data_IF_404971615480
#
_entry.id   IF_404971615480
#
_cell.length_a   1.000
_cell.length_b   1.000
_cell.length_c   1.000
_cell.angle_alpha   90.00
_cell.angle_beta   90.00
_cell.angle_gamma   90.00
#
_symmetry.space_group_name_H-M   'P 1'
#
loop_
_entity.id
_entity.type
_entity.pdbx_description
1 polymer ?
#
# COMPACT_ATOMS: atom_id res chain seq x y z
N UNK A 1 15.16 -52.16 35.74
CA UNK A 1 14.17 -52.72 35.15
C UNK A 1 13.37 -52.83 33.80
N UNK A 2 12.21 -53.64 33.09
CA UNK A 2 11.60 -53.83 32.34
C UNK A 2 11.74 -53.02 30.79
N UNK A 3 12.10 -53.60 29.80
CA UNK A 3 11.81 -55.02 29.51
C UNK A 3 10.10 -55.07 29.50
N UNK A 4 9.89 -55.34 27.84
CA UNK A 4 10.33 -55.90 26.17
C UNK A 4 9.31 -55.67 25.85
N UNK A 5 9.55 -55.43 24.50
CA UNK A 5 8.46 -55.55 23.08
C UNK A 5 7.99 -56.79 23.14
N UNK A 6 6.46 -56.94 23.17
CA UNK A 6 5.52 -58.49 22.70
C UNK A 6 4.71 -58.09 21.16
N UNK A 7 4.75 -59.35 20.29
CA UNK A 7 4.11 -59.18 18.94
C UNK A 7 3.43 -60.48 18.61
N UNK A 8 2.44 -60.70 18.10
CA UNK A 8 1.68 -61.36 17.06
C UNK A 8 0.74 -62.51 18.02
N UNK A 9 -0.77 -62.65 17.70
CA UNK A 9 -1.78 -62.86 16.50
C UNK A 9 -2.22 -63.70 16.23
N UNK A 10 -3.00 -63.74 15.79
CA UNK A 10 -3.95 -64.95 15.30
C UNK A 10 -4.74 -65.95 15.50
N UNK A 11 -5.67 -67.35 15.01
CA UNK A 11 -6.70 -68.16 15.00
C UNK A 11 -7.91 -67.61 15.62
N UNK A 12 -9.48 -67.89 14.80
CA UNK A 12 -9.94 -68.66 14.33
C UNK A 12 -10.35 -70.06 15.63
N UNK A 13 -11.61 -70.35 15.11
CA UNK A 13 -12.69 -70.53 13.39
C UNK A 13 -14.13 -71.26 14.11
N UNK A 14 -14.85 -71.67 12.76
CA UNK A 14 -16.00 -72.69 12.95
C UNK A 14 -17.20 -72.12 13.93
N UNK A 15 -18.46 -72.24 13.25
CA UNK A 15 -19.12 -72.90 11.92
C UNK A 15 -20.29 -72.39 12.52
N UNK A 16 -21.51 -72.45 11.19
CA UNK A 16 -22.35 -73.20 10.32
C UNK A 16 -23.05 -72.56 9.09
N UNK A 17 -23.91 -73.11 7.87
CA UNK A 17 -23.75 -74.51 7.36
C UNK A 17 -24.74 -74.76 6.87
N UNK A 18 -25.35 -74.29 5.68
CA UNK A 18 -26.73 -74.64 5.12
C UNK A 18 -26.38 -74.16 3.61
N UNK A 19 -27.35 -74.75 2.21
CA UNK A 19 -27.31 -74.44 1.39
C UNK A 19 -28.99 -74.87 0.78
N UNK A 20 -29.13 -73.63 -0.05
CA UNK A 20 -30.02 -73.48 -0.90
C UNK A 20 -30.05 -73.09 -2.29
N UNK A 21 -30.77 -73.57 -2.98
CA UNK A 21 -30.68 -72.53 -4.84
C UNK A 21 -31.82 -72.08 -5.08
N UNK A 22 -31.82 -71.29 -5.76
CA UNK A 22 -32.49 -70.39 -6.59
C UNK A 22 -31.98 -69.29 -7.77
N UNK A 23 -32.55 -69.45 -8.83
CA UNK A 23 -32.27 -68.66 -9.90
C UNK A 23 -31.74 -67.44 -9.89
N UNK A 24 -30.98 -67.38 -10.74
CA UNK A 24 -30.21 -65.96 -11.18
C UNK A 24 -30.54 -64.51 -11.87
N UNK A 25 -30.62 -63.44 -10.92
CA UNK A 25 -30.93 -62.23 -11.97
C UNK A 25 -29.59 -61.81 -12.45
N UNK A 26 -29.84 -60.80 -13.53
CA UNK A 26 -28.50 -60.30 -14.45
C UNK A 26 -27.93 -59.49 -12.89
N UNK A 27 -26.76 -59.36 -13.32
CA UNK A 27 -25.91 -58.10 -12.31
C UNK A 27 -26.21 -56.66 -13.50
N UNK A 28 -27.00 -55.64 -12.11
CA UNK A 28 -27.27 -54.25 -12.79
C UNK A 28 -25.54 -53.90 -13.60
N UNK A 29 -26.11 -52.90 -14.56
CA UNK A 29 -24.69 -52.55 -15.39
C UNK A 29 -24.53 -50.92 -14.50
N UNK A 30 -23.25 -50.96 -14.28
CA UNK A 30 -22.73 -49.85 -13.18
C UNK A 30 -23.03 -48.70 -13.69
N UNK A 31 -23.77 -47.87 -13.68
CA UNK A 31 -24.17 -46.69 -14.41
C UNK A 31 -23.12 -45.58 -14.60
N UNK A 32 -22.01 -45.17 -15.43
CA UNK A 32 -20.84 -44.21 -15.41
C UNK A 32 -21.04 -42.86 -14.76
N UNK A 33 -20.62 -43.20 -13.43
CA UNK A 33 -20.27 -42.05 -12.18
C UNK A 33 -20.05 -40.91 -13.86
N UNK A 34 -20.57 -39.69 -13.39
CA UNK A 34 -20.24 -38.78 -14.56
C UNK A 34 -19.74 -37.73 -14.00
N UNK A 35 -18.47 -37.61 -14.99
CA UNK A 35 -17.26 -36.30 -14.78
C UNK A 35 -17.41 -35.76 -14.57
N UNK A 36 -17.07 -34.83 -13.24
CA UNK A 36 -17.49 -33.22 -12.82
C UNK A 36 -17.39 -32.60 -14.12
N UNK A 37 -18.32 -32.16 -14.71
CA UNK A 37 -17.93 -31.22 -16.02
C UNK A 37 -16.89 -30.47 -15.70
N UNK A 38 -15.92 -29.76 -16.57
CA UNK A 38 -14.91 -28.87 -15.70
C UNK A 38 -15.71 -27.83 -15.54
N UNK A 39 -15.83 -27.01 -14.09
CA UNK A 39 -16.50 -26.15 -13.85
C UNK A 39 -15.75 -24.91 -14.87
N UNK A 40 -17.13 -24.57 -15.55
CA UNK A 40 -16.07 -23.20 -16.35
C UNK A 40 -15.39 -22.18 -15.79
N UNK A 41 -14.03 -22.28 -16.39
CA UNK A 41 -12.69 -21.59 -15.09
C UNK A 41 -13.17 -19.82 -15.81
N UNK A 42 -14.17 -19.17 -14.96
CA UNK A 42 -14.78 -17.76 -15.31
C UNK A 42 -13.10 -17.40 -15.67
N UNK A 43 -13.32 -16.09 -17.09
CA UNK A 43 -11.76 -16.05 -17.28
C UNK A 43 -11.44 -14.89 -16.01
N UNK A 44 -10.14 -15.11 -15.73
CA UNK A 44 -9.70 -14.52 -14.45
C UNK A 44 -9.35 -13.60 -15.18
N UNK A 45 -10.21 -12.46 -14.72
CA UNK A 45 -9.93 -10.91 -15.80
C UNK A 45 -9.14 -9.98 -14.43
N UNK A 46 -7.61 -10.47 -14.67
CA UNK A 46 -6.43 -9.85 -14.09
C UNK A 46 -6.99 -8.54 -14.12
N UNK A 47 -5.87 -7.69 -13.62
CA UNK A 47 -6.30 -6.09 -13.32
C UNK A 47 -4.53 -5.59 -13.36
N UNK A 48 -4.00 -4.46 -13.66
CA UNK A 48 -2.33 -4.22 -14.36
C UNK A 48 -2.13 -3.90 -12.96
N UNK A 49 -0.98 -3.67 -12.93
CA UNK A 49 0.04 -3.78 -11.46
C UNK A 49 1.24 -3.20 -11.81
N UNK A 50 1.40 -1.96 -11.28
CA UNK A 50 2.93 -1.32 -11.37
C UNK A 50 3.66 -1.55 -10.02
N UNK A 51 4.59 -2.22 -9.98
CA UNK A 51 5.56 -2.32 -8.47
C UNK A 51 7.13 -1.36 -8.94
N UNK A 52 6.95 0.08 -7.70
CA UNK A 52 8.28 0.78 -7.86
C UNK A 52 9.20 0.15 -6.77
N UNK A 53 10.57 0.13 -7.57
CA UNK A 53 11.79 -0.50 -6.57
C UNK A 53 12.76 0.29 -5.73
N UNK A 54 13.61 0.25 -5.01
CA UNK A 54 15.46 0.92 -5.36
C UNK A 54 16.03 -0.02 -5.93
N UNK A 55 16.42 0.46 -6.83
CA UNK A 55 18.05 0.40 -7.69
C UNK A 55 18.72 0.28 -7.15
N UNK A 56 20.08 -0.40 -8.01
CA UNK A 56 21.57 -0.63 -7.74
C UNK A 56 21.37 -1.48 -6.35
N UNK A 57 21.52 -1.20 -5.06
CA UNK A 57 22.03 -2.00 -3.82
C UNK A 57 20.93 -2.24 -3.64
N UNK A 58 19.50 -1.92 -3.50
CA UNK A 58 18.31 -2.64 -3.63
C UNK A 58 17.90 -3.43 -4.45
N UNK A 59 18.47 -4.16 -5.34
CA UNK A 59 18.53 -5.11 -6.30
C UNK A 59 17.38 -4.90 -7.51
N UNK A 60 16.29 -3.57 -7.49
CA UNK A 60 15.85 -2.89 -8.26
C UNK A 60 15.95 -2.86 -9.74
N UNK A 61 15.34 -2.65 -10.61
CA UNK A 61 16.02 -2.80 -11.74
C UNK A 61 15.02 -1.52 -12.76
N UNK A 62 13.60 -0.71 -12.11
CA UNK A 62 12.87 0.27 -12.17
C UNK A 62 11.77 0.29 -12.04
N UNK A 63 10.68 0.29 -12.71
CA UNK A 63 9.41 -0.15 -12.08
C UNK A 63 9.07 -1.23 -12.84
N UNK A 64 8.79 -2.33 -12.03
CA UNK A 64 8.48 -3.83 -12.38
C UNK A 64 6.95 -3.84 -12.84
N UNK A 65 6.47 -4.57 -13.52
CA UNK A 65 5.02 -4.16 -14.53
C UNK A 65 4.68 -5.86 -14.65
N UNK A 66 3.36 -5.87 -14.61
CA UNK A 66 2.35 -7.24 -14.45
C UNK A 66 1.35 -7.12 -14.31
N UNK A 67 0.16 -8.61 -13.63
CA UNK A 67 -1.01 -8.31 -13.43
C UNK A 67 -1.29 -8.75 -12.19
N UNK A 68 -2.52 -8.63 -11.33
CA UNK A 68 -2.78 -9.48 -9.99
C UNK A 68 -4.40 -10.04 -10.31
N UNK A 69 -4.55 -10.92 -10.18
CA UNK A 69 -6.18 -11.84 -9.69
C UNK A 69 -6.87 -11.24 -8.73
N UNK A 70 -7.75 -10.05 -8.90
CA UNK A 70 -8.73 -9.64 -7.76
C UNK A 70 -9.16 -10.80 -7.21
N UNK A 71 -10.00 -12.14 -7.52
CA UNK A 71 -10.42 -13.60 -6.90
C UNK A 71 -8.94 -14.42 -6.07
N UNK A 72 -8.19 -14.96 -6.55
CA UNK A 72 -6.88 -15.16 -5.90
C UNK A 72 -5.83 -14.40 -5.55
N UNK A 73 -5.53 -13.37 -5.17
CA UNK A 73 -4.44 -12.60 -4.82
C UNK A 73 -3.22 -13.16 -5.56
N UNK A 74 -3.19 -13.85 -6.53
CA UNK A 74 -2.05 -14.27 -7.40
C UNK A 74 -1.45 -13.25 -8.61
N UNK A 75 -0.15 -12.57 -7.97
CA UNK A 75 0.40 -11.59 -8.93
C UNK A 75 1.62 -12.15 -10.07
N UNK A 76 1.17 -11.52 -11.20
CA UNK A 76 2.27 -12.42 -12.22
C UNK A 76 2.89 -11.11 -13.13
N UNK A 77 4.46 -11.00 -12.79
CA UNK A 77 5.18 -10.09 -13.74
C UNK A 77 5.71 -10.30 -14.69
N UNK A 78 5.17 -9.23 -15.50
CA UNK A 78 5.81 -9.32 -17.46
C UNK A 78 6.96 -9.27 -17.64
N UNK A 79 7.34 -7.55 -17.43
CA UNK A 79 8.41 -6.70 -17.73
C UNK A 79 8.92 -5.77 -16.43
N UNK A 80 9.72 -4.92 -17.35
CA UNK A 80 10.33 -3.70 -15.98
C UNK A 80 10.79 -2.85 -17.64
N UNK A 81 9.89 -1.34 -16.56
CA UNK A 81 10.20 0.03 -17.19
C UNK A 81 11.55 0.54 -16.80
N UNK A 82 12.68 -0.30 -17.20
CA UNK A 82 13.95 0.67 -17.46
C UNK A 82 14.24 1.89 -17.38
N UNK A 83 15.44 2.56 -17.37
CA UNK A 83 16.25 3.60 -17.09
C UNK A 83 14.99 4.82 -16.06
N UNK A 84 14.72 4.30 -15.43
CA UNK A 84 14.32 5.38 -14.52
C UNK A 84 14.86 4.37 -13.12
N UNK A 85 16.35 5.56 -12.10
CA UNK A 85 16.70 5.19 -11.09
C UNK A 85 15.40 5.52 -9.73
N UNK A 86 15.84 4.42 -8.61
CA UNK A 86 14.45 4.82 -7.30
C UNK A 86 13.34 4.97 -7.49
N UNK A 87 12.61 4.56 -8.42
CA UNK A 87 11.22 4.51 -8.52
C UNK A 87 10.42 4.18 -7.41
N UNK A 88 10.61 4.78 -6.22
CA UNK A 88 10.06 3.82 -4.63
C UNK A 88 8.71 4.52 -4.62
N UNK A 89 8.37 5.12 -5.10
CA UNK A 89 6.68 5.68 -4.89
C UNK A 89 5.92 6.08 -6.31
N UNK A 90 4.89 5.19 -6.76
CA UNK A 90 4.30 5.62 -7.61
C UNK A 90 2.84 6.51 -7.88
N UNK A 91 2.32 7.05 -8.75
CA UNK A 91 1.15 7.38 -8.45
C UNK A 91 0.38 7.32 -10.34
N UNK A 92 -0.56 7.17 -10.67
CA UNK A 92 -1.84 7.31 -11.66
C UNK A 92 -2.48 8.55 -11.70
N UNK A 93 -2.27 9.15 -13.01
CA UNK A 93 -3.23 10.13 -13.43
C UNK A 93 -4.39 9.31 -13.21
N UNK A 94 -5.87 10.76 -13.44
CA UNK A 94 -7.19 10.57 -13.06
C UNK A 94 -7.90 9.50 -13.89
N UNK A 95 -7.27 9.59 -15.62
CA UNK A 95 -7.99 9.15 -16.51
C UNK A 95 -7.23 7.15 -17.03
N UNK A 96 -6.04 6.99 -15.96
CA UNK A 96 -5.78 5.33 -16.03
C UNK A 96 -4.99 5.93 -17.23
N UNK A 97 -4.42 6.78 -18.02
CA UNK A 97 -3.60 6.76 -19.17
C UNK A 97 -2.11 7.17 -18.80
N UNK A 98 -1.63 7.19 -17.87
CA UNK A 98 -0.14 7.89 -17.54
C UNK A 98 0.37 7.26 -15.53
N UNK A 99 1.08 6.69 -15.58
CA UNK A 99 1.90 6.68 -14.26
C UNK A 99 3.12 7.51 -14.04
N UNK A 100 3.36 8.70 -12.82
CA UNK A 100 4.12 9.03 -12.46
C UNK A 100 5.01 8.25 -11.58
N UNK A 101 6.53 8.33 -11.43
CA UNK A 101 7.39 7.83 -10.11
C UNK A 101 8.05 9.06 -9.98
N UNK A 102 8.65 9.16 -8.90
CA UNK A 102 9.78 9.38 -7.94
C UNK A 102 11.11 8.84 -8.76
N UNK A 103 12.43 9.66 -8.55
CA UNK A 103 13.53 9.21 -8.22
C UNK A 103 13.97 9.40 -7.51
N UNK A 104 14.45 8.50 -6.30
CA UNK A 104 14.60 9.02 -4.67
C UNK A 104 15.68 9.27 -5.10
N UNK A 105 16.63 10.53 -5.49
CA UNK A 105 17.80 10.69 -5.30
C UNK A 105 18.34 12.43 -4.73
N UNK A 106 19.79 12.04 -4.65
CA UNK A 106 19.95 13.61 -4.22
C UNK A 106 19.84 14.16 -4.92
N UNK A 107 20.02 14.50 -6.69
CA UNK A 107 19.78 15.30 -7.68
C UNK A 107 18.00 14.56 -7.63
N UNK A 108 17.21 15.22 -7.20
CA UNK A 108 15.60 14.69 -6.96
C UNK A 108 14.68 15.01 -8.61
N UNK A 109 14.55 13.94 -9.01
CA UNK A 109 13.40 13.82 -9.96
C UNK A 109 11.93 13.49 -10.15
N UNK A 110 11.58 13.85 -10.59
CA UNK A 110 9.85 12.82 -11.45
C UNK A 110 10.05 12.40 -12.49
N UNK A 111 9.37 11.22 -12.67
CA UNK A 111 9.23 10.68 -14.63
C UNK A 111 7.82 10.48 -14.66
N UNK A 112 7.43 10.90 -16.11
CA UNK A 112 5.89 10.52 -16.32
C UNK A 112 6.42 9.04 -17.24
N UNK A 113 5.26 8.21 -17.02
CA UNK A 113 5.39 6.84 -18.04
C UNK A 113 3.89 6.76 -18.41
N UNK A 114 3.71 6.75 -19.78
CA UNK A 114 2.58 6.38 -20.51
C UNK A 114 2.27 4.57 -20.69
N UNK A 115 1.04 4.61 -20.11
CA UNK A 115 0.47 3.40 -19.83
C UNK A 115 -0.44 2.60 -21.04
N UNK A 116 0.63 1.75 -21.63
CA UNK A 116 0.11 1.13 -22.73
C UNK A 116 -0.91 0.25 -22.67
N UNK A 117 -2.32 -0.16 -23.05
CA UNK A 117 -3.31 -1.46 -22.96
C UNK A 117 -3.10 -2.70 -23.17
N UNK A 118 -1.93 -2.59 -24.19
CA UNK A 118 -1.27 -4.28 -24.25
C UNK A 118 0.02 -4.51 -23.15
N UNK A 119 0.16 -3.43 -21.89
CA UNK A 119 1.06 -3.33 -21.23
C UNK A 119 3.06 -3.16 -21.33
N UNK A 120 2.78 -2.61 -22.50
CA UNK A 120 3.97 -1.68 -23.47
C UNK A 120 4.08 -0.44 -22.81
N UNK A 121 4.95 -0.27 -21.79
CA UNK A 121 5.13 1.19 -20.75
C UNK A 121 5.88 2.04 -21.43
N UNK A 122 5.71 3.12 -21.93
CA UNK A 122 6.90 4.35 -22.64
C UNK A 122 7.36 5.51 -21.80
N UNK A 123 8.22 5.60 -21.19
CA UNK A 123 8.93 7.20 -20.78
C UNK A 123 8.56 8.18 -21.35
N UNK A 124 7.64 9.38 -20.75
CA UNK A 124 7.56 10.23 -21.56
C UNK A 124 8.67 11.00 -21.13
N UNK A 125 9.59 10.75 -19.94
CA UNK A 125 10.62 11.87 -19.69
C UNK A 125 10.48 12.36 -18.48
N UNK A 126 11.62 13.23 -18.04
CA UNK A 126 11.61 13.89 -16.39
C UNK A 126 11.77 14.66 -16.19
N UNK A 127 11.87 15.49 -14.86
CA UNK A 127 11.82 16.76 -14.58
C UNK A 127 12.58 16.51 -13.03
N UNK A 128 13.16 17.62 -12.84
CA UNK A 128 13.67 17.49 -11.35
C UNK A 128 12.83 18.07 -10.79
N UNK A 129 12.83 17.96 -9.46
CA UNK A 129 11.99 18.56 -8.55
C UNK A 129 12.73 19.42 -7.75
N UNK A 130 14.10 19.47 -8.04
CA UNK A 130 14.82 20.74 -7.07
C UNK A 130 14.98 20.56 -5.38
N UNK A 131 14.70 19.76 -5.11
CA UNK A 131 15.07 19.56 -3.95
C UNK A 131 15.48 17.95 -4.25
N UNK A 132 15.65 17.29 -3.06
CA UNK A 132 16.63 16.16 -2.70
C UNK A 132 15.99 15.13 -1.90
N UNK A 133 16.03 13.81 -2.31
CA UNK A 133 14.99 12.53 -1.65
C UNK A 133 13.98 12.48 -1.97
N UNK A 134 13.17 12.65 -3.17
CA UNK A 134 11.83 12.30 -3.53
C UNK A 134 11.00 11.37 -3.54
N UNK A 135 10.51 11.16 -2.22
CA UNK A 135 10.00 9.97 -0.95
C UNK A 135 8.30 9.86 -1.95
N UNK A 136 7.90 10.67 -1.97
CA UNK A 136 6.38 10.74 -2.40
C UNK A 136 6.14 11.49 -3.64
N UNK A 137 4.67 10.96 -4.27
CA UNK A 137 3.75 12.14 -5.40
C UNK A 137 2.68 11.51 -5.19
N UNK A 138 1.81 12.57 -5.66
CA UNK A 138 0.37 12.54 -5.96
C UNK A 138 0.00 13.34 -7.11
N UNK A 139 -1.05 13.06 -7.46
CA UNK A 139 -1.62 13.57 -8.63
C UNK A 139 -2.99 14.99 -7.90
N UNK A 140 -2.86 16.10 -8.88
CA UNK A 140 -4.59 16.86 -8.27
C UNK A 140 -5.82 15.89 -8.80
N UNK A 141 -6.49 15.75 -7.91
CA UNK A 141 -8.05 15.27 -8.74
C UNK A 141 -8.17 15.88 -10.13
N UNK A 142 -7.70 16.97 -10.06
CA UNK A 142 -8.08 17.48 -11.67
C UNK A 142 -7.04 17.33 -12.80
N UNK A 143 -6.27 16.60 -12.61
CA UNK A 143 -5.38 15.79 -13.71
C UNK A 143 -4.15 16.83 -14.09
N UNK A 144 -4.46 18.38 -13.99
CA UNK A 144 -3.45 19.31 -14.13
C UNK A 144 -1.89 19.18 -13.85
N UNK A 145 -2.03 18.84 -12.53
CA UNK A 145 -0.70 19.33 -11.60
C UNK A 145 -0.39 17.84 -10.56
N UNK A 146 0.84 17.74 -11.07
CA UNK A 146 1.63 16.45 -10.04
C UNK A 146 2.22 17.50 -8.75
N UNK A 147 2.32 16.70 -7.49
CA UNK A 147 3.08 17.04 -6.48
C UNK A 147 4.04 16.21 -6.07
N UNK A 148 4.94 16.84 -5.89
CA UNK A 148 6.27 15.77 -5.14
C UNK A 148 6.60 16.05 -3.22
N UNK A 149 7.27 15.32 -2.75
CA UNK A 149 7.46 15.83 -1.24
C UNK A 149 8.83 15.34 -1.19
N UNK A 150 10.00 15.84 -1.00
CA UNK A 150 11.69 16.29 -0.86
C UNK A 150 12.00 15.34 0.26
N UNK A 151 12.12 14.32 0.76
CA UNK A 151 13.02 13.60 1.95
C UNK A 151 14.00 14.82 2.77
N UNK A 152 15.21 14.26 1.73
CA UNK A 152 16.61 15.01 2.14
C UNK A 152 16.25 16.77 2.20
N UNK A 153 15.85 17.15 1.79
CA UNK A 153 15.92 18.79 1.71
C UNK A 153 15.01 19.29 2.33
N UNK A 154 13.73 18.55 2.92
CA UNK A 154 12.39 19.34 3.74
C UNK A 154 11.85 20.59 2.82
N UNK A 155 11.24 20.05 1.37
CA UNK A 155 10.66 20.49 0.50
C UNK A 155 9.82 19.91 -0.18
N UNK A 156 8.62 20.30 -0.84
CA UNK A 156 7.67 20.30 -1.87
C UNK A 156 7.46 20.65 -3.15
N UNK A 157 6.99 20.45 -3.78
CA UNK A 157 7.21 20.67 -5.76
C UNK A 157 6.00 20.74 -6.29
N UNK A 158 5.71 21.82 -7.28
CA UNK A 158 4.38 21.38 -8.04
C UNK A 158 5.21 21.73 -9.80
N UNK A 159 4.46 20.50 -10.31
CA UNK A 159 4.52 20.35 -11.65
C UNK A 159 3.71 20.37 -12.84
N UNK A 160 2.82 21.73 -13.75
CA UNK A 160 1.83 20.82 -14.80
C UNK A 160 1.94 19.67 -15.56
N UNK A 161 0.93 19.22 -15.94
CA UNK A 161 0.57 17.53 -16.15
C UNK A 161 0.53 18.55 -18.02
N UNK A 162 0.56 17.85 -18.73
CA UNK A 162 0.46 18.22 -20.15
C UNK A 162 -0.60 17.62 -20.75
N UNK A 163 -1.21 17.83 -21.68
CA UNK A 163 -2.75 16.75 -22.21
C UNK A 163 -2.15 15.49 -22.87
N UNK A 164 -0.92 15.28 -22.95
CA UNK A 164 0.11 13.66 -23.36
C UNK A 164 0.41 12.85 -22.29
N UNK A 165 0.24 13.69 -20.93
CA UNK A 165 0.77 12.81 -19.82
C UNK A 165 2.33 13.48 -19.53
N UNK A 166 2.55 13.99 -20.34
CA UNK A 166 4.12 14.62 -20.01
C UNK A 166 4.06 15.96 -18.90
N UNK A 167 5.15 16.05 -18.44
CA UNK A 167 6.14 16.85 -17.08
C UNK A 167 6.25 18.18 -17.62
N UNK A 168 5.83 19.11 -17.49
CA UNK A 168 5.69 20.72 -17.62
C UNK A 168 7.13 20.81 -17.03
N UNK A 169 7.85 22.55 -16.62
CA UNK A 169 8.88 22.64 -15.97
C UNK A 169 7.77 23.04 -14.28
N UNK A 170 8.83 23.16 -13.88
CA UNK A 170 7.99 22.54 -12.44
C UNK A 170 7.79 24.62 -11.98
N UNK A 171 6.50 24.76 -11.40
CA UNK A 171 5.98 25.54 -11.24
C UNK A 171 6.15 26.41 -10.19
N UNK A 172 6.49 25.37 -9.33
CA UNK A 172 6.81 25.82 -7.55
C UNK A 172 7.66 24.74 -6.72
N UNK A 173 7.89 25.46 -5.72
CA UNK A 173 8.95 24.74 -4.85
C UNK A 173 8.88 25.31 -3.49
N UNK A 174 8.29 24.97 -2.36
CA UNK A 174 7.99 24.75 -1.26
C UNK A 174 9.19 24.29 -0.16
N UNK A 175 9.80 25.30 0.47
CA UNK A 175 10.61 24.59 1.70
C UNK A 175 9.89 24.79 3.54
N UNK A 176 10.38 23.41 3.89
CA UNK A 176 9.42 23.49 5.11
C UNK A 176 10.75 24.59 6.58
N UNK A 177 10.62 25.68 6.29
CA UNK A 177 11.91 26.12 7.19
C UNK A 177 11.43 26.65 8.49
N UNK A 178 10.11 26.59 8.71
CA UNK A 178 9.79 26.34 10.17
C UNK A 178 8.34 25.48 9.96
N UNK A 179 8.10 25.01 11.50
CA UNK A 179 8.79 25.62 12.75
C UNK A 179 10.40 24.48 12.65
N UNK A 180 11.32 24.91 14.21
CA UNK A 180 12.43 24.05 13.51
C UNK A 180 12.04 22.46 14.36
N UNK A 181 13.30 21.57 13.81
CA UNK A 181 13.01 20.53 13.79
C UNK A 181 12.70 19.66 15.14
N UNK A 182 11.75 18.61 15.59
CA UNK A 182 11.79 18.10 16.62
C UNK A 182 12.83 17.45 17.35
N UNK A 183 12.49 16.97 18.79
CA UNK A 183 13.95 16.53 19.32
C UNK A 183 14.03 15.28 19.23
N UNK A 184 15.85 15.52 19.14
CA UNK A 184 16.68 14.66 18.40
C UNK A 184 16.57 14.06 16.48
N UNK A 185 16.03 15.29 16.30
CA UNK A 185 15.96 15.29 14.39
C UNK A 185 16.57 16.39 13.96
N UNK A 186 17.27 16.20 12.55
CA UNK A 186 18.72 16.84 12.43
C UNK A 186 17.93 17.86 11.41
N UNK A 187 16.98 18.00 10.63
CA UNK A 187 16.22 18.85 9.96
C UNK A 187 14.71 18.62 8.94
N UNK A 188 14.15 19.63 8.77
CA UNK A 188 12.83 19.20 7.73
C UNK A 188 12.68 18.35 6.80
N UNK A 189 11.73 17.13 7.01
CA UNK A 189 11.94 15.68 5.97
C UNK A 189 10.54 15.66 5.92
N UNK A 190 10.09 15.93 4.40
CA UNK A 190 8.48 16.48 3.56
C UNK A 190 8.70 14.84 3.01
N UNK A 191 7.71 14.11 3.94
CA UNK A 191 7.53 12.30 3.63
C UNK A 191 6.42 12.82 2.31
N UNK A 192 5.31 12.98 2.61
CA UNK A 192 4.06 12.59 1.84
C UNK A 192 3.46 14.16 1.21
N UNK A 193 3.11 14.38 0.18
CA UNK A 193 2.33 15.16 -0.25
C UNK A 193 0.76 14.57 -0.76
N UNK A 194 -0.70 15.42 -0.42
CA UNK A 194 -1.80 14.85 -0.99
C UNK A 194 -2.92 15.80 -0.61
N UNK A 195 -3.52 15.29 -1.70
CA UNK A 195 -5.03 16.26 -1.76
C UNK A 195 -5.79 15.97 -1.07
N UNK A 196 -6.66 16.86 -0.46
CA UNK A 196 -7.78 16.69 0.36
C UNK A 196 -8.94 16.44 0.06
N UNK A 197 -10.22 15.30 0.44
CA UNK A 197 -11.70 15.37 -0.09
C UNK A 197 -12.02 16.19 -0.99
N UNK A 198 -12.15 17.43 -0.48
CA UNK A 198 -12.26 18.32 -0.77
C UNK A 198 -11.85 19.06 -2.42
N UNK A 199 -11.02 18.60 -2.58
CA UNK A 199 -9.84 18.86 -3.85
C UNK A 199 -9.69 20.32 -3.92
N UNK A 200 -9.34 21.03 -2.91
CA UNK A 200 -9.03 22.66 -2.64
C UNK A 200 -7.95 22.72 -2.01
N UNK A 201 -7.72 21.61 -0.81
CA UNK A 201 -6.21 21.93 -0.02
C UNK A 201 -5.33 20.47 -0.49
N UNK A 202 -4.37 21.36 -0.45
CA UNK A 202 -2.99 20.06 -0.59
C UNK A 202 -2.13 20.02 1.19
N UNK A 203 -2.52 18.95 1.38
CA UNK A 203 -1.45 18.39 2.94
C UNK A 203 0.19 17.55 2.41
N UNK A 204 0.71 18.26 3.40
CA UNK A 204 1.73 17.69 2.89
C UNK A 204 2.36 17.49 4.94
N UNK A 205 2.92 15.85 4.70
CA UNK A 205 3.32 15.70 6.06
C UNK A 205 4.85 15.94 5.95
N UNK A 206 5.66 16.50 7.19
CA UNK A 206 6.93 16.37 7.59
C UNK A 206 7.33 16.30 8.48
N UNK A 207 8.42 14.82 8.79
CA UNK A 207 8.46 14.25 9.92
C UNK A 207 9.38 14.80 10.76
N UNK A 208 10.60 15.19 9.74
CA UNK A 208 11.88 16.44 10.35
C UNK A 208 11.02 17.43 11.45
N UNK A 209 10.07 17.74 11.55
CA UNK A 209 9.74 18.90 12.12
C UNK A 209 8.49 19.17 12.66
N UNK A 210 7.74 17.78 13.05
CA UNK A 210 6.70 16.96 13.76
C UNK A 210 5.74 17.65 13.51
N UNK A 211 5.20 18.43 11.65
CA UNK A 211 4.06 18.86 11.32
C UNK A 211 3.43 18.52 10.21
N UNK A 212 2.36 18.62 10.06
CA UNK A 212 1.64 18.86 8.17
C UNK A 212 1.02 19.98 8.28
N UNK A 213 1.65 20.60 7.28
CA UNK A 213 1.74 21.47 6.58
C UNK A 213 0.18 21.63 5.65
N UNK A 214 -0.62 22.83 5.64
CA UNK A 214 -1.84 22.54 4.37
C UNK A 214 -1.99 23.56 3.60
N UNK A 215 -1.74 23.55 2.49
CA UNK A 215 -1.57 24.56 1.26
C UNK A 215 -2.95 25.02 0.49
N UNK A 216 -2.95 25.88 0.06
CA UNK A 216 -4.31 26.25 -1.18
C UNK A 216 -3.52 26.13 -2.51
N UNK A 217 -3.95 25.33 -3.72
CA UNK A 217 -3.03 25.41 -4.98
C UNK A 217 -4.11 26.21 -5.41
N UNK A 218 -3.11 27.51 -5.95
CA UNK A 218 -3.58 28.06 -7.26
C UNK A 218 -3.33 27.74 -8.29
N UNK A 219 -4.54 27.14 -8.98
CA UNK A 219 -5.07 26.50 -9.56
C UNK A 219 -4.97 27.02 -11.66
N UNK A 220 -4.50 28.32 -11.38
CA UNK A 220 -3.76 29.04 -12.46
C UNK A 220 -2.63 29.00 -12.89
N UNK A 221 -1.86 29.14 -11.90
CA UNK A 221 0.19 29.52 -12.05
C UNK A 221 0.66 28.08 -11.36
N UNK A 222 -0.03 27.26 -10.86
CA UNK A 222 0.64 26.26 -10.44
C UNK A 222 1.12 26.40 -9.55
N UNK A 223 1.14 26.91 -8.01
CA UNK A 223 2.31 27.46 -6.74
C UNK A 223 1.12 26.92 -5.58
N UNK A 224 1.69 26.81 -4.15
CA UNK A 224 1.28 26.25 -3.28
C UNK A 224 1.52 27.56 -1.94
N UNK A 225 -0.02 28.44 -1.67
CA UNK A 225 -0.08 29.15 -0.96
C UNK A 225 -0.48 28.61 0.42
N UNK A 226 0.35 28.47 1.89
CA UNK A 226 0.07 28.22 2.97
C UNK A 226 -1.12 28.49 3.39
N UNK A 227 -1.83 28.03 4.14
CA UNK A 227 -3.21 28.05 4.64
C UNK A 227 -3.46 27.81 5.83
N UNK A 228 -2.96 26.95 6.88
CA UNK A 228 -2.96 25.87 8.10
C UNK A 228 -1.56 25.19 7.99
N UNK A 229 -1.15 24.82 9.33
CA UNK A 229 -0.59 24.04 9.98
C UNK A 229 -0.65 23.67 10.97
N UNK A 230 -0.66 22.03 11.55
CA UNK A 230 -0.91 21.23 12.58
C UNK A 230 0.41 20.45 13.12
N UNK A 231 0.71 20.89 14.19
CA UNK A 231 1.54 19.85 14.97
C UNK A 231 1.52 19.16 15.73
N UNK A 232 1.74 18.07 15.34
CA UNK A 232 2.28 16.82 16.04
C UNK A 232 2.89 16.83 17.56
N UNK A 233 2.90 15.24 18.56
CA UNK A 233 3.83 15.76 19.66
C UNK A 233 5.03 15.42 19.40
N UNK A 234 5.73 16.52 19.93
CA UNK A 234 7.41 16.57 19.83
C UNK A 234 8.03 14.98 19.49
N UNK A 235 8.50 15.01 18.65
CA UNK A 235 9.37 13.75 18.28
C UNK A 235 8.64 12.35 17.86
N UNK A 236 7.74 13.02 17.58
CA UNK A 236 6.88 12.22 16.61
C UNK A 236 7.13 11.28 15.12
N UNK A 237 7.17 12.45 14.23
CA UNK A 237 8.08 12.44 13.04
C UNK A 237 6.37 11.95 12.35
N UNK A 238 5.70 12.85 11.91
CA UNK A 238 4.27 12.45 11.04
C UNK A 238 5.15 12.34 9.77
N UNK A 239 4.48 10.79 9.39
CA UNK A 239 4.87 10.21 7.98
C UNK A 239 4.26 10.57 6.69
N UNK A 240 3.14 9.33 6.82
CA UNK A 240 1.90 9.48 6.10
C UNK A 240 0.62 9.24 6.42
N UNK A 241 -0.26 10.51 5.62
CA UNK A 241 -1.70 10.47 6.08
C UNK A 241 -2.25 9.58 5.03
N UNK A 242 -3.60 9.73 5.38
CA UNK A 242 -5.22 9.36 4.74
C UNK A 242 -6.26 9.77 5.14
N UNK A 243 -7.60 9.78 4.38
CA UNK A 243 -8.40 10.63 4.68
C UNK A 243 -9.68 9.54 4.81
N UNK A 244 -10.55 9.97 5.90
CA UNK A 244 -11.47 9.01 5.89
C UNK A 244 -12.60 9.42 4.50
N UNK A 245 -13.04 8.73 4.28
CA UNK A 245 -14.46 8.78 2.91
C UNK A 245 -15.19 9.60 3.57
N UNK A 246 -15.41 10.04 4.17
CA UNK A 246 -16.42 11.25 5.26
C UNK A 246 -15.96 12.35 5.20
N UNK A 247 -14.75 12.45 4.57
CA UNK A 247 -14.04 14.15 4.10
C UNK A 247 -13.88 14.90 5.62
N UNK A 248 -14.35 14.46 6.69
CA UNK A 248 -13.96 15.38 8.16
C UNK A 248 -12.85 14.77 9.22
N UNK A 249 -12.38 13.48 8.90
CA UNK A 249 -11.18 12.74 9.66
C UNK A 249 -9.98 12.30 8.54
N UNK A 250 -9.09 12.32 9.25
CA UNK A 250 -7.76 11.86 8.68
C UNK A 250 -6.87 11.26 10.04
N UNK A 251 -6.25 10.01 9.21
CA UNK A 251 -5.62 8.90 10.59
C UNK A 251 -4.18 9.41 9.44
N UNK A 252 -2.88 9.42 10.41
CA UNK A 252 -1.56 9.65 10.08
C UNK A 252 -0.37 9.08 11.19
N UNK A 253 0.09 8.16 10.42
CA UNK A 253 1.55 7.34 10.83
C UNK A 253 2.35 8.27 11.69
N UNK A 254 2.86 7.81 12.60
CA UNK A 254 3.80 8.64 13.27
C UNK A 254 5.47 8.05 13.15
N UNK A 255 6.19 8.03 12.28
CA UNK A 255 7.32 6.87 12.46
C UNK A 255 8.34 7.02 13.36
N UNK A 256 8.45 7.82 14.49
CA UNK A 256 9.93 8.30 15.60
C UNK A 256 9.23 7.34 16.30
N UNK A 257 7.66 7.88 17.10
CA UNK A 257 7.08 7.10 18.58
C UNK A 257 6.29 5.98 18.12
N UNK A 258 6.26 5.37 17.32
CA UNK A 258 5.02 4.54 17.06
C UNK A 258 3.88 4.50 17.34
N UNK A 259 3.34 5.74 16.68
CA UNK A 259 1.80 5.93 17.25
C UNK A 259 1.10 5.94 15.64
N UNK A 260 -0.45 5.56 15.70
CA UNK A 260 -1.13 6.56 15.21
C UNK A 260 -2.09 7.29 15.86
N UNK A 261 -2.15 8.42 14.75
CA UNK A 261 -2.80 9.91 15.44
C UNK A 261 -4.60 9.63 14.55
N UNK A 262 -5.42 9.98 15.17
CA UNK A 262 -6.47 10.62 14.54
C UNK A 262 -6.65 12.14 14.15
N UNK A 263 -6.51 12.53 13.01
CA UNK A 263 -6.81 13.86 13.37
C UNK A 263 -8.82 14.24 12.79
N UNK A 264 -9.03 15.43 13.23
CA UNK A 264 -10.17 15.77 13.17
C UNK A 264 -9.95 17.15 11.62
N UNK A 265 -10.75 17.23 10.53
CA UNK A 265 -10.50 18.11 9.35
C UNK A 265 -11.65 19.06 9.50
N UNK A 266 -11.45 20.18 8.67
CA UNK A 266 -11.97 21.23 8.77
C UNK A 266 -12.03 21.61 6.96
N UNK A 267 -12.73 21.35 6.61
CA UNK A 267 -12.57 21.53 5.09
C UNK A 267 -13.03 22.91 4.59
N UNK A 268 -13.41 23.62 5.18
CA UNK A 268 -13.92 25.01 4.94
C UNK A 268 -12.52 26.20 5.01
N UNK A 269 -11.53 25.72 6.14
CA UNK A 269 -10.16 26.17 6.61
C UNK A 269 -9.12 25.50 5.87
N UNK A 270 -8.97 24.25 5.66
CA UNK A 270 -8.55 23.26 5.49
C UNK A 270 -7.66 22.99 6.96
N UNK A 271 -7.66 23.60 8.09
CA UNK A 271 -6.94 22.92 9.25
C UNK A 271 -7.29 21.64 9.73
N UNK A 272 -6.23 21.19 9.97
CA UNK A 272 -6.02 19.55 10.83
C UNK A 272 -6.35 19.70 12.03
N UNK A 273 -6.41 19.08 13.01
CA UNK A 273 -6.49 19.13 14.69
C UNK A 273 -6.07 18.02 14.62
N UNK A 274 -4.75 17.49 15.08
CA UNK A 274 -4.59 16.09 15.55
C UNK A 274 -4.45 15.77 17.32
N UNK A 275 -5.25 14.58 17.26
CA UNK A 275 -5.56 13.64 19.04
C UNK A 275 -4.63 13.57 19.15
N UNK A 276 -4.45 12.71 20.61
CA UNK A 276 -3.65 11.93 20.87
C UNK A 276 -2.82 10.85 20.34
N UNK A 277 -1.68 10.64 20.19
CA UNK A 277 -0.85 9.25 19.88
C UNK A 277 -1.35 7.75 20.30
N UNK A 278 -2.21 6.80 19.61
CA UNK A 278 -2.25 5.73 19.97
C UNK A 278 -1.39 4.30 18.98
N UNK A 279 -1.04 3.29 20.07
CA UNK A 279 -0.47 2.35 19.76
C UNK A 279 -1.07 1.70 18.60
N UNK A 280 0.17 1.33 17.62
CA UNK A 280 0.58 0.60 16.97
C UNK A 280 -0.11 -1.10 16.74
N UNK A 281 -0.08 -1.62 18.23
CA UNK A 281 -0.08 -2.81 18.10
C UNK A 281 0.96 -4.05 18.41
N UNK A 282 1.98 -3.05 18.40
CA UNK A 282 3.54 -3.31 18.34
C UNK A 282 4.44 -3.64 19.22
N UNK A 283 3.41 -3.40 20.87
CA UNK A 283 4.64 -3.59 21.87
C UNK A 283 5.44 -2.70 22.07
N UNK A 284 6.68 -3.02 22.92
CA UNK A 284 7.65 -2.22 23.55
C UNK A 284 8.97 -2.36 22.32
N UNK A 285 9.01 -3.14 21.46
CA UNK A 285 9.91 -3.19 20.81
C UNK A 285 10.09 -2.56 19.40
N UNK A 286 11.02 -1.88 18.96
CA UNK A 286 11.39 -1.12 17.71
C UNK A 286 10.22 -1.00 16.74
N UNK A 287 9.51 -0.04 16.36
CA UNK A 287 8.36 -0.48 15.25
C UNK A 287 8.67 0.84 14.36
N UNK A 288 8.73 0.92 13.04
CA UNK A 288 8.58 1.92 12.29
C UNK A 288 7.22 2.26 11.53
N UNK A 289 6.15 2.55 12.02
CA UNK A 289 5.20 2.97 11.31
C UNK A 289 5.55 3.32 9.69
N UNK A 290 4.80 3.04 8.52
CA UNK A 290 4.97 2.94 7.40
C UNK A 290 4.43 3.80 6.45
N UNK A 291 3.15 3.06 5.71
CA UNK A 291 1.94 3.59 5.14
C UNK A 291 0.78 3.17 5.75
N UNK A 292 -0.24 4.06 6.02
CA UNK A 292 -1.61 4.26 6.59
C UNK A 292 -2.69 3.81 5.45
N UNK A 293 -3.27 3.20 5.68
CA UNK A 293 -4.81 3.38 4.92
C UNK A 293 -5.75 2.80 5.46
N UNK A 294 -7.24 3.70 4.58
CA UNK A 294 -8.63 3.26 5.08
C UNK A 294 -9.26 2.75 4.08
N UNK A 295 -10.29 1.82 3.87
CA UNK A 295 -11.54 1.09 3.22
C UNK A 295 -12.51 2.16 2.76
N UNK A 296 -12.36 1.88 1.92
CA UNK A 296 -12.98 2.99 0.83
C UNK A 296 -14.85 2.95 1.17
N UNK A 297 -15.65 1.95 2.35
CA UNK A 297 -16.84 1.85 2.82
C UNK A 297 -15.93 2.85 4.34
N UNK A 298 -15.29 3.04 4.40
CA UNK A 298 -14.76 4.10 6.03
C UNK A 298 -14.77 3.11 7.27
N UNK A 299 -15.09 1.75 7.11
CA UNK A 299 -15.18 1.02 7.99
C UNK A 299 -14.00 0.22 8.51
N UNK A 300 -12.56 -0.01 8.36
CA UNK A 300 -11.68 -0.49 8.10
C UNK A 300 -10.45 0.31 8.27
N UNK A 301 -8.98 0.55 9.17
CA UNK A 301 -7.85 1.27 9.09
C UNK A 301 -6.54 0.28 8.96
N UNK A 302 -5.62 0.46 7.75
CA UNK A 302 -4.22 -0.70 7.69
C UNK A 302 -3.12 0.21 7.92
N UNK A 303 -2.51 -0.08 9.12
CA UNK A 303 -1.02 0.03 9.09
C UNK A 303 -0.11 -0.53 8.76
N UNK A 304 1.18 -0.90 7.65
CA UNK A 304 1.88 -1.28 7.96
C UNK A 304 3.63 -0.66 8.68
N UNK A 305 4.02 -1.54 9.47
CA UNK A 305 4.89 -1.52 10.66
C UNK A 305 6.67 -2.21 10.37
N UNK A 306 7.67 -1.45 9.71
CA UNK A 306 8.78 -1.74 9.91
C UNK A 306 9.28 -1.98 11.30
N UNK A 307 10.17 -3.10 10.79
CA UNK A 307 10.94 -3.52 12.34
C UNK A 307 10.20 -4.94 12.50
N UNK A 308 9.32 -4.42 13.14
CA UNK A 308 7.80 -5.43 13.94
C UNK A 308 6.95 -6.57 12.60
N UNK A 309 7.87 -5.36 11.07
CA UNK A 309 6.97 -6.30 10.09
C UNK A 309 5.76 -6.67 10.45
N UNK A 310 4.56 -6.51 10.47
CA UNK A 310 3.75 -6.59 10.44
C UNK A 310 2.51 -5.27 9.77
N UNK A 311 1.45 -6.25 9.96
CA UNK A 311 -0.12 -4.84 9.38
C UNK A 311 -0.88 -4.74 10.53
N UNK A 312 -1.01 -3.41 11.11
CA UNK A 312 -1.91 -3.56 12.23
C UNK A 312 -3.03 -2.90 11.69
N UNK A 313 -4.03 -3.67 12.03
CA UNK A 313 -5.63 -3.17 11.57
C UNK A 313 -6.91 -2.68 12.77
N UNK A 314 -7.47 -2.10 12.30
CA UNK A 314 -7.97 -1.14 13.37
C UNK A 314 -9.48 -0.77 12.61
N UNK A 315 -11.02 -1.06 13.59
CA UNK A 315 -12.19 -0.64 13.13
C UNK A 315 -12.14 0.91 13.07
N UNK A 316 -12.72 1.24 12.03
CA UNK A 316 -12.94 2.97 12.11
C UNK A 316 -14.31 3.39 13.12
N UNK A 317 -14.64 3.91 13.82
CA UNK A 317 -15.32 3.83 14.92
C UNK A 317 -15.87 5.29 15.06
N UNK A 318 -17.50 6.09 15.25
CA UNK A 318 -17.96 6.99 15.56
C UNK A 318 -17.59 7.66 14.29
N UNK A 319 -18.07 7.61 13.28
CA UNK A 319 -18.16 8.01 11.95
C UNK A 319 -17.19 8.72 11.27
N UNK A 320 -15.50 7.92 11.92
CA UNK A 320 -14.63 8.41 11.42
C UNK A 320 -14.24 8.76 12.40
N UNK A 321 -14.15 9.28 13.60
CA UNK A 321 -13.27 10.05 14.54
C UNK A 321 -12.32 9.57 15.55
N UNK A 322 -13.04 7.72 15.57
CA UNK A 322 -12.09 6.76 16.19
C UNK A 322 -11.46 5.24 15.59
N UNK A 323 -10.51 5.49 15.84
CA UNK A 323 -9.97 3.75 15.63
C UNK A 323 -9.90 3.10 16.60
N UNK A 324 -10.41 1.57 16.86
CA UNK A 324 -10.13 0.67 17.93
C UNK A 324 -9.37 -0.09 17.21
N UNK A 325 -8.18 -0.66 18.05
CA UNK A 325 -6.95 -2.00 17.64
C UNK A 325 -7.71 -3.15 17.44
N UNK A 326 -7.72 -3.66 16.03
CA UNK A 326 -7.85 -5.64 16.28
C UNK A 326 -7.03 -6.01 16.13
N UNK A 327 -5.59 -5.45 16.86
CA UNK A 327 -4.14 -6.23 16.43
C UNK A 327 -3.64 -6.22 15.25
N UNK A 328 -2.49 -7.19 15.35
CA UNK A 328 -1.85 -7.37 13.96
C UNK A 328 -1.40 -8.28 13.50
N UNK A 329 -1.15 -8.11 12.39
CA UNK A 329 -1.33 -9.70 11.48
C UNK A 329 0.26 -9.83 10.77
N UNK A 330 1.12 -10.89 10.96
CA UNK A 330 2.75 -10.84 10.61
C UNK A 330 2.89 -10.61 8.57
N UNK A 331 3.24 -9.59 8.15
CA UNK A 331 3.26 -9.07 6.71
C UNK A 331 3.69 -10.29 5.57
N UNK A 332 4.20 -11.21 5.69
CA UNK A 332 5.19 -12.09 5.31
C UNK A 332 6.33 -11.82 4.71
N UNK A 333 7.04 -11.00 5.23
CA UNK A 333 8.39 -10.27 4.73
C UNK A 333 9.07 -9.14 5.12
N UNK A 334 9.89 -8.48 5.17
CA UNK A 334 11.05 -8.10 5.79
C UNK A 334 10.76 -6.13 5.52
N UNK A 335 10.42 -5.60 6.43
CA UNK A 335 10.13 -4.36 6.17
C UNK A 335 9.18 -4.00 5.24
N UNK A 336 7.88 -3.56 5.48
CA UNK A 336 7.00 -3.26 4.88
C UNK A 336 6.83 -1.68 4.79
N UNK A 337 7.25 -1.35 3.50
CA UNK A 337 7.73 -0.05 3.37
C UNK A 337 6.48 0.58 2.86
N UNK A 338 5.39 0.53 2.17
CA UNK A 338 3.81 0.45 1.33
C UNK A 338 3.03 -0.48 1.23
N UNK A 339 2.00 -0.08 1.13
CA UNK A 339 0.82 -0.98 1.33
C UNK A 339 -0.59 -0.41 0.07
N UNK A 340 -1.16 -1.53 -0.82
CA UNK A 340 -2.24 -0.23 -1.09
C UNK A 340 -3.11 -1.58 -0.85
N UNK A 341 -4.15 -0.80 -1.09
CA UNK A 341 -5.80 -1.76 -1.37
C UNK A 341 -6.10 -1.56 -2.72
N UNK A 342 -6.73 -2.56 -3.22
CA UNK A 342 -6.70 -3.09 -4.77
C UNK A 342 -8.23 -1.73 -5.04
N UNK A 343 -8.70 -1.48 -6.27
CA UNK A 343 -9.78 -0.83 -6.44
C UNK A 343 -11.35 -0.83 -5.95
N UNK A 344 -11.09 -2.71 -5.79
CA UNK A 344 -12.63 -3.22 -5.16
C UNK A 344 -12.50 -3.79 -4.19
N UNK A 345 -11.71 -3.02 -3.31
CA UNK A 345 -10.83 -3.21 -1.94
C UNK A 345 -11.17 -5.02 -1.49
N UNK A 346 -11.13 -5.43 -2.56
CA UNK A 346 -10.87 -7.12 -2.33
C UNK A 346 -9.37 -7.76 -1.57
N UNK A 347 -8.56 -7.41 -1.87
CA UNK A 347 -7.34 -7.55 -1.59
C UNK A 347 -6.54 -5.96 -1.09
N UNK A 348 -5.38 -6.82 -0.09
CA UNK A 348 -4.38 -5.70 0.51
C UNK A 348 -3.17 -6.28 -0.50
N UNK A 349 -2.13 -5.04 -0.85
CA UNK A 349 -1.06 -5.94 -1.29
C UNK A 349 0.30 -5.04 -0.28
N UNK A 350 1.38 -5.44 -0.20
CA UNK A 350 2.34 -5.19 0.73
C UNK A 350 3.63 -5.32 -0.11
N UNK A 351 4.45 -3.92 -0.08
CA UNK A 351 6.14 -4.27 -0.17
C UNK A 351 6.95 -4.20 0.82
N UNK A 352 7.27 -5.28 0.57
CA UNK A 352 8.41 -5.63 1.79
C UNK A 352 9.80 -5.49 1.17
N UNK A 353 10.50 -5.06 1.56
CA UNK A 353 11.31 -3.79 1.19
C UNK A 353 13.07 -4.34 1.05
N UNK A 354 12.95 -4.85 2.51
CA UNK A 354 14.36 -6.05 2.98
C UNK A 354 14.54 -6.98 2.25
N UNK A 355 13.06 -8.16 2.15
CA UNK A 355 12.50 -9.17 1.91
C UNK A 355 12.94 -9.32 0.56
N UNK A 356 12.28 -7.81 -0.66
CA UNK A 356 12.60 -7.66 -1.98
C UNK A 356 11.18 -8.62 -2.07
N UNK A 357 9.72 -8.71 -1.63
CA UNK A 357 8.86 -9.32 -1.71
C UNK A 357 7.90 -8.16 -2.24
N UNK A 358 6.82 -8.87 -2.66
CA UNK A 358 5.38 -8.74 -2.81
C UNK A 358 4.69 -9.03 -1.70
N UNK A 359 3.88 -9.48 -0.95
CA UNK A 359 2.93 -10.08 -0.41
C UNK A 359 1.27 -9.75 -0.79
N UNK A 360 -0.16 -10.91 -0.68
CA UNK A 360 -1.28 -10.41 -0.87
C UNK A 360 -1.66 -10.45 -0.04
N UNK A 361 -3.01 -10.29 0.29
CA UNK A 361 -3.94 -10.47 1.77
C UNK A 361 -4.98 -10.26 1.04
N UNK A 362 -6.42 -11.26 0.84
CA UNK A 362 -7.59 -10.94 1.00
C UNK A 362 -8.21 -10.20 2.01
N UNK A 363 -8.80 -9.29 1.65
CA UNK A 363 -9.91 -8.09 2.66
C UNK A 363 -10.96 -9.15 3.15
N UNK A 364 -11.24 -9.28 4.40
CA UNK A 364 -12.49 -9.47 5.00
C UNK A 364 -13.31 -8.57 5.22
N UNK A 365 -14.64 -8.34 4.65
CA UNK A 365 -15.26 -7.01 5.04
C UNK A 365 -16.36 -6.63 5.74
N UNK A 366 -16.29 -7.93 6.75
CA UNK A 366 -16.65 -7.85 7.79
C UNK A 366 -16.28 -7.52 9.42
N UNK A 367 -15.16 -8.05 9.48
CA UNK A 367 -14.42 -7.82 10.83
C UNK A 367 -12.61 -7.10 10.48
N UNK A 368 -12.48 -6.59 8.92
CA UNK A 368 -11.15 -5.93 8.89
C UNK A 368 -10.46 -7.33 8.57
N UNK A 369 -10.47 -8.62 8.35
CA UNK A 369 -9.47 -9.69 8.47
C UNK A 369 -8.84 -9.84 7.44
N UNK A 370 -8.00 -10.05 7.57
CA UNK A 370 -6.73 -10.36 6.64
C UNK A 370 -5.68 -11.65 6.29
N UNK A 371 -6.16 -12.35 5.68
CA UNK A 371 -5.62 -13.76 5.07
C UNK A 371 -4.99 -13.97 3.66
N UNK A 372 -4.20 -14.34 4.17
CA UNK A 372 -3.21 -14.45 3.11
C UNK A 372 -3.23 -15.24 1.78
N UNK A 373 -3.23 -14.79 0.51
CA UNK A 373 -3.60 -14.71 -0.81
C UNK A 373 -2.78 -15.72 -1.57
N UNK A 374 -2.40 -16.59 -1.14
CA UNK A 374 -1.06 -16.98 -1.84
C UNK A 374 0.52 -16.63 -0.86
N UNK A 375 1.26 -17.64 -2.17
CA UNK A 375 2.85 -17.39 -1.69
C UNK A 375 3.39 -15.97 -1.77
N UNK A 376 4.11 -15.08 -1.49
CA UNK A 376 4.95 -13.90 -2.02
C UNK A 376 5.36 -13.98 -3.30
N UNK A 377 5.58 -13.03 -3.97
CA UNK A 377 6.29 -12.43 -4.99
C UNK A 377 7.51 -11.53 -5.19
N UNK A 378 8.39 -12.68 -5.61
CA UNK A 378 9.94 -11.73 -5.22
C UNK A 378 10.15 -10.72 -6.33
N UNK A 379 10.01 -9.48 -5.87
CA UNK A 379 10.50 -8.75 -6.19
C UNK A 379 11.19 -7.81 -5.55
N UNK A 380 12.90 -8.02 -6.17
CA UNK A 380 14.21 -7.00 -5.43
C UNK A 380 13.94 -5.49 -5.67
N UNK A 381 14.27 -5.00 -4.07
CA UNK A 381 14.16 -3.42 -3.60
C UNK A 381 12.36 -2.80 -3.90
N UNK A 382 11.48 -3.61 -3.77
CA UNK A 382 9.79 -3.27 -3.78
C UNK A 382 10.15 -2.57 -3.12
N UNK A 383 9.40 -1.37 -3.28
CA UNK A 383 9.01 -0.07 -2.21
C UNK A 383 7.93 0.66 -2.45
N UNK A 384 6.92 0.47 -3.56
CA UNK A 384 5.38 0.63 -3.85
C UNK A 384 4.99 -0.28 -5.00
N UNK A 385 3.59 -0.93 -4.67
CA UNK A 385 2.67 -1.76 -5.36
C UNK A 385 1.45 -0.70 -5.31
N UNK A 386 1.54 -0.68 -6.86
CA UNK A 386 0.05 0.53 -7.34
C UNK A 386 -0.97 -0.51 -8.18
N UNK A 387 -1.67 -1.48 -7.41
CA UNK A 387 -2.61 -1.59 -8.62
C UNK A 387 -3.63 -0.97 -9.34
N UNK A 388 -4.29 -1.10 -10.49
CA UNK A 388 -4.83 -0.14 -11.37
C UNK A 388 -5.85 -0.98 -11.61
#
# INVERSE_FOLDING_TARGET
>A
MTRTIGRRGLIRAVLAGAALSTAAAPPDRPTPSGRPSPVGARPATTRPLLIGTYTGAGGGQGIRTGTYDPATGRISLTATVVGIEHPSYLAVHPCGATAYAVSEREEGAVTAVALGADGVHRVLGSRPTGGAGPTHLSVHPGGRWLFSANYNSGSVSVHPIRGDGSLGRRSDLVAHLSPPPGPGQEGPHAHQIITAPDGRHVLATDLGNDTVYTYRLDTAHGTLAEVSRATVRPGAGPRHLTFHPGGRFAYLACELDDTVVVCGYDPATGTLSPGAGQSTGTGPDTSYPAQLLVTADGAFAYLANRGHNSLTRYAVEEDGAALRLLGTVPVGGDFPRQIALTPDGALLLAANQRSGTVTAFHVDRQDGGLRPAGAAVDVPGAACVLPL
#
